data_IF_953869556028
#
_entry.id   IF_953869556028
#
_cell.length_a   1.000
_cell.length_b   1.000
_cell.length_c   1.000
_cell.angle_alpha   90.00
_cell.angle_beta   90.00
_cell.angle_gamma   90.00
#
_symmetry.space_group_name_H-M   'P 1'
#
loop_
_entity.id
_entity.type
_entity.pdbx_description
1 polymer ?
#
# COMPACT_ATOMS: atom_id res chain seq x y z
N UNK A 1 6.37 -4.70 -17.89
CA UNK A 1 5.18 -4.69 -16.83
C UNK A 1 6.17 -5.53 -15.83
N UNK A 2 5.89 -4.99 -14.81
CA UNK A 2 6.66 -5.85 -13.56
C UNK A 2 5.54 -6.05 -12.30
N UNK A 3 5.69 -7.67 -11.55
CA UNK A 3 4.84 -7.49 -10.62
C UNK A 3 5.90 -7.57 -9.43
N UNK A 4 5.88 -7.28 -8.32
CA UNK A 4 6.38 -7.17 -7.12
C UNK A 4 5.23 -7.30 -6.08
N UNK A 5 4.34 -7.97 -6.37
CA UNK A 5 2.79 -8.19 -5.36
C UNK A 5 2.38 -6.72 -4.81
N UNK A 6 2.42 -6.04 -3.74
CA UNK A 6 1.77 -5.39 -2.81
C UNK A 6 3.01 -3.96 -3.21
N UNK A 7 4.19 -4.20 -3.72
CA UNK A 7 5.22 -2.93 -3.90
C UNK A 7 5.63 -2.74 -5.44
N UNK A 8 4.92 -3.35 -6.28
CA UNK A 8 4.68 -3.26 -7.77
C UNK A 8 4.50 -2.10 -8.32
N UNK A 9 3.42 -1.34 -7.55
CA UNK A 9 3.56 0.48 -8.12
C UNK A 9 4.62 1.17 -7.26
N UNK A 10 5.26 1.49 -6.43
CA UNK A 10 6.15 1.62 -6.19
C UNK A 10 7.33 1.13 -6.88
N UNK A 11 8.13 -0.20 -7.13
CA UNK A 11 8.67 -0.06 -7.94
C UNK A 11 8.97 -0.13 -9.38
N UNK A 12 7.81 -0.12 -9.92
CA UNK A 12 7.88 0.82 -11.27
C UNK A 12 8.16 2.54 -11.20
N UNK A 13 7.39 3.22 -10.71
CA UNK A 13 8.59 4.68 -10.24
C UNK A 13 9.67 4.29 -9.98
N UNK A 14 10.15 3.22 -8.74
CA UNK A 14 11.78 3.22 -9.31
C UNK A 14 12.41 2.98 -10.21
N UNK A 15 11.96 1.82 -11.39
CA UNK A 15 12.34 1.72 -12.30
C UNK A 15 12.10 2.52 -13.13
N UNK A 16 11.33 3.23 -13.19
CA UNK A 16 11.19 4.68 -14.26
C UNK A 16 12.09 5.77 -13.63
N UNK A 17 12.57 6.10 -12.71
CA UNK A 17 13.27 6.84 -12.30
C UNK A 17 14.76 6.29 -13.09
N UNK A 18 14.95 5.08 -13.21
CA UNK A 18 16.33 4.25 -13.11
C UNK A 18 16.72 4.59 -14.72
N UNK A 19 15.57 4.62 -15.90
CA UNK A 19 15.29 4.82 -16.96
C UNK A 19 15.82 6.17 -17.82
N UNK A 20 15.20 7.09 -16.72
CA UNK A 20 15.61 8.53 -16.94
C UNK A 20 16.38 8.75 -16.72
N UNK A 21 17.06 8.54 -15.58
CA UNK A 21 18.85 8.64 -15.00
C UNK A 21 19.54 8.07 -16.19
N UNK A 22 19.43 6.74 -16.50
CA UNK A 22 20.43 6.20 -17.40
C UNK A 22 20.22 7.05 -19.05
N UNK A 23 19.08 8.05 -18.55
CA UNK A 23 19.17 8.53 -20.43
C UNK A 23 18.25 7.65 -21.47
N UNK A 24 17.98 6.19 -21.13
CA UNK A 24 17.38 5.31 -21.64
C UNK A 24 15.50 5.82 -22.28
N UNK A 25 15.25 6.87 -21.59
CA UNK A 25 13.85 7.57 -22.25
C UNK A 25 13.90 8.67 -20.74
N UNK A 26 13.43 10.12 -22.23
CA UNK A 26 13.11 11.25 -21.46
C UNK A 26 12.18 11.58 -20.34
N UNK A 27 10.97 11.20 -20.78
CA UNK A 27 9.75 11.10 -19.95
C UNK A 27 9.43 9.68 -19.34
N UNK A 28 8.93 9.68 -18.56
CA UNK A 28 8.34 8.08 -18.04
C UNK A 28 7.26 7.90 -17.09
N UNK A 29 5.59 7.59 -17.62
CA UNK A 29 4.34 7.19 -16.97
C UNK A 29 5.44 6.46 -16.54
N UNK A 30 4.64 6.28 -14.70
CA UNK A 30 4.91 4.36 -13.67
C UNK A 30 4.00 4.64 -13.29
N UNK A 31 3.68 3.61 -12.74
CA UNK A 31 2.27 3.53 -11.40
C UNK A 31 2.19 2.60 -11.47
N UNK A 32 0.81 1.73 -11.03
CA UNK A 32 0.64 0.27 -10.71
C UNK A 32 -1.18 0.42 -11.12
N UNK A 33 -1.57 -0.80 -11.27
CA UNK A 33 -2.79 -0.83 -10.94
C UNK A 33 -3.70 -2.80 -10.57
N UNK A 34 -5.13 -2.78 -10.50
CA UNK A 34 -5.07 -3.41 -9.49
C UNK A 34 -6.64 -4.10 -10.03
N UNK A 35 -7.31 -4.88 -10.22
CA UNK A 35 -8.43 -5.77 -10.04
C UNK A 35 -9.11 -7.15 -9.54
N UNK A 36 -9.27 -7.11 -8.01
CA UNK A 36 -9.42 -7.72 -7.54
C UNK A 36 -10.68 -8.61 -7.43
N UNK A 37 -11.54 -7.33 -7.87
CA UNK A 37 -13.18 -7.62 -7.95
C UNK A 37 -13.31 -8.64 -9.10
N UNK A 38 -12.29 -8.95 -10.12
CA UNK A 38 -12.83 -9.40 -11.55
C UNK A 38 -11.63 -10.77 -11.98
N UNK A 39 -10.49 -10.71 -10.56
CA UNK A 39 -9.88 -12.23 -10.31
C UNK A 39 -10.82 -13.70 -10.60
N UNK A 40 -10.09 -14.20 -12.03
CA UNK A 40 -10.41 -15.30 -11.75
C UNK A 40 -10.34 -16.65 -11.38
N UNK A 41 -11.57 -17.31 -11.11
CA UNK A 41 -11.10 -19.01 -10.46
C UNK A 41 -10.45 -19.65 -11.75
N UNK A 42 -9.32 -20.57 -11.32
CA UNK A 42 -8.63 -21.29 -12.34
C UNK A 42 -8.48 -22.93 -12.17
N UNK A 43 -8.47 -23.62 -12.83
CA UNK A 43 -8.07 -25.15 -12.53
C UNK A 43 -6.81 -26.09 -13.16
N UNK A 44 -6.40 -26.85 -12.98
CA UNK A 44 -5.01 -27.14 -13.72
C UNK A 44 -5.36 -28.28 -14.72
N UNK A 45 -6.00 -28.00 -15.46
CA UNK A 45 -6.34 -29.22 -16.42
C UNK A 45 -5.36 -29.30 -17.31
N UNK A 46 -4.14 -28.81 -17.85
CA UNK A 46 -3.21 -29.25 -19.13
C UNK A 46 -3.36 -30.17 -19.46
N UNK A 47 -2.74 -31.25 -18.36
CA UNK A 47 -2.42 -32.38 -18.26
C UNK A 47 -3.87 -33.21 -18.78
N UNK A 48 -5.01 -33.14 -18.41
CA UNK A 48 -6.20 -33.33 -18.54
C UNK A 48 -6.17 -33.67 -17.43
N UNK A 49 -8.16 -33.95 -16.98
CA UNK A 49 -8.64 -34.81 -16.13
C UNK A 49 -9.79 -35.95 -16.72
N UNK A 50 -9.27 -37.42 -16.21
CA UNK A 50 -9.80 -38.56 -16.49
C UNK A 50 -11.06 -39.02 -15.83
N UNK A 51 -11.34 -38.69 -14.45
CA UNK A 51 -12.24 -39.03 -13.89
C UNK A 51 -12.45 -38.50 -12.10
N UNK A 52 -13.79 -38.06 -11.93
CA UNK A 52 -13.74 -37.08 -10.91
C UNK A 52 -14.18 -36.17 -10.87
N UNK A 53 -14.07 -35.23 -9.32
CA UNK A 53 -14.45 -33.95 -9.51
C UNK A 53 -12.95 -32.87 -9.74
N UNK A 54 -13.47 -31.71 -10.28
CA UNK A 54 -12.65 -30.68 -10.62
C UNK A 54 -12.89 -29.34 -9.73
N UNK A 55 -11.41 -28.96 -8.90
CA UNK A 55 -11.30 -27.64 -8.09
C UNK A 55 -11.21 -26.88 -8.78
N UNK A 56 -12.04 -25.82 -8.27
CA UNK A 56 -10.96 -24.18 -8.91
C UNK A 56 -10.46 -23.47 -7.94
N UNK A 57 -9.67 -22.52 -7.81
CA UNK A 57 -8.25 -22.25 -7.19
C UNK A 57 -8.90 -20.47 -7.63
N UNK A 58 -9.19 -19.99 -6.53
CA UNK A 58 -9.03 -18.12 -6.50
C UNK A 58 -7.51 -17.83 -6.57
N UNK A 59 -7.44 -17.29 -8.01
CA UNK A 59 -6.73 -16.75 -8.11
C UNK A 59 -5.77 -15.81 -7.52
N UNK A 60 -6.72 -14.89 -6.56
CA UNK A 60 -6.20 -13.41 -6.11
C UNK A 60 -5.77 -14.04 -4.73
N UNK A 61 -6.30 -15.11 -4.39
CA UNK A 61 -5.75 -15.63 -3.09
C UNK A 61 -4.53 -16.33 -3.37
N UNK A 62 -4.55 -17.58 -4.28
CA UNK A 62 -3.18 -18.02 -4.65
C UNK A 62 -1.79 -17.49 -5.17
N UNK A 63 -2.32 -15.74 -6.00
CA UNK A 63 -1.21 -15.43 -6.42
C UNK A 63 -0.82 -14.10 -5.51
N UNK A 64 -2.11 -13.35 -4.73
CA UNK A 64 -1.78 -12.13 -4.18
C UNK A 64 -1.81 -12.66 -2.72
N UNK A 65 -2.86 -13.38 -1.91
CA UNK A 65 -2.90 -13.54 -0.66
C UNK A 65 -2.07 -14.84 0.33
N UNK A 66 -1.53 -15.46 -0.81
CA UNK A 66 -0.74 -16.38 -0.30
C UNK A 66 0.84 -17.21 -0.18
N UNK A 67 1.21 -16.84 1.44
CA UNK A 67 2.83 -17.52 1.53
C UNK A 67 3.04 -18.76 0.62
N UNK A 68 3.52 -18.72 -0.45
CA UNK A 68 4.01 -19.81 -1.08
C UNK A 68 5.04 -20.71 -0.39
N UNK A 69 5.66 -19.87 0.76
CA UNK A 69 7.02 -21.00 1.15
C UNK A 69 6.34 -21.63 1.82
N UNK A 70 5.65 -20.76 3.14
CA UNK A 70 4.77 -21.23 4.40
C UNK A 70 3.32 -22.43 4.24
N UNK A 71 3.02 -22.18 3.47
CA UNK A 71 2.00 -22.85 2.79
C UNK A 71 0.39 -22.13 3.25
N UNK A 72 -0.23 -20.79 3.86
CA UNK A 72 -1.02 -20.34 4.34
C UNK A 72 -1.44 -18.84 4.30
N UNK A 73 -1.96 -18.23 4.27
CA UNK A 73 -2.47 -16.78 3.90
C UNK A 73 -1.98 -16.04 4.60
N UNK A 74 -1.96 -14.61 3.80
CA UNK A 74 -1.07 -13.45 4.29
C UNK A 74 -1.40 -12.72 5.76
N UNK A 75 -2.95 -12.99 6.36
CA UNK A 75 -3.15 -13.20 7.51
C UNK A 75 -2.92 -13.95 8.33
N UNK A 76 -2.25 -14.66 7.96
CA UNK A 76 -1.28 -15.77 9.32
C UNK A 76 0.10 -14.93 9.61
N UNK A 77 0.56 -14.44 8.10
CA UNK A 77 1.58 -13.40 8.94
C UNK A 77 1.77 -12.32 9.58
N UNK A 78 0.29 -11.79 9.58
CA UNK A 78 -0.37 -10.38 10.49
C UNK A 78 -0.02 -11.21 11.97
N UNK A 79 -0.51 -12.27 12.09
CA UNK A 79 -0.33 -12.80 13.05
C UNK A 79 0.85 -13.10 13.88
N UNK A 80 1.82 -14.17 13.17
CA UNK A 80 3.15 -14.00 13.29
C UNK A 80 3.96 -12.74 13.80
N UNK A 81 3.71 -11.36 13.10
CA UNK A 81 3.90 -10.31 13.38
C UNK A 81 3.39 -9.71 14.72
N UNK A 82 1.94 -10.22 15.16
CA UNK A 82 1.50 -9.35 16.07
C UNK A 82 2.14 -10.13 17.52
N UNK A 83 2.59 -11.56 17.09
CA UNK A 83 3.19 -12.40 18.52
C UNK A 83 4.45 -11.76 18.43
N UNK A 84 4.97 -12.04 17.22
CA UNK A 84 6.58 -11.96 17.73
C UNK A 84 6.58 -10.32 18.22
N UNK A 85 6.14 -9.21 17.85
CA UNK A 85 6.23 -7.79 18.45
C UNK A 85 5.03 -7.63 19.30
N UNK A 86 4.24 -8.56 19.66
CA UNK A 86 3.67 -8.02 20.91
C UNK A 86 2.89 -7.32 20.82
N UNK A 87 2.07 -7.13 19.76
CA UNK A 87 0.48 -6.28 18.99
C UNK A 87 -0.60 -6.56 19.59
N UNK A 88 -1.24 -6.77 20.95
CA UNK A 88 -2.17 -6.74 21.03
C UNK A 88 -3.72 -6.42 19.91
N UNK A 89 -4.81 -6.86 20.24
CA UNK A 89 -6.10 -7.15 19.48
C UNK A 89 -6.73 -5.59 19.55
N UNK A 90 -6.45 -5.08 20.99
CA UNK A 90 -6.59 -3.59 21.17
C UNK A 90 -6.04 -2.56 20.31
N UNK A 91 -4.87 -3.06 20.43
CA UNK A 91 -3.48 -1.73 19.59
C UNK A 91 -4.56 -2.00 18.22
N UNK A 92 -4.12 -3.07 17.62
CA UNK A 92 -4.57 -3.42 16.08
C UNK A 92 -6.17 -2.58 16.29
N UNK A 93 -6.78 -2.94 16.84
CA UNK A 93 -8.55 -2.51 16.65
C UNK A 93 -8.36 -0.73 16.74
N UNK A 94 -7.68 -0.05 17.87
CA UNK A 94 -7.34 1.34 17.69
C UNK A 94 -6.64 2.19 16.95
N UNK A 95 -5.17 1.16 16.08
CA UNK A 95 -5.16 1.62 14.93
C UNK A 95 -6.14 1.64 13.97
N UNK A 96 -6.77 1.09 13.48
CA UNK A 96 -7.56 0.70 12.71
C UNK A 96 -9.19 1.96 12.40
N UNK A 97 -9.92 1.93 13.84
CA UNK A 97 -10.09 3.24 14.47
C UNK A 97 -9.62 4.55 13.92
N UNK A 98 -8.54 4.60 13.97
CA UNK A 98 -7.46 5.73 14.00
C UNK A 98 -7.09 6.40 12.13
N UNK A 99 -7.12 5.28 11.49
CA UNK A 99 -6.89 4.93 10.20
C UNK A 99 -8.58 5.56 9.34
N UNK A 100 -9.21 4.80 9.85
CA UNK A 100 -11.05 5.35 9.59
C UNK A 100 -11.05 6.88 9.59
N UNK A 101 -11.13 6.72 10.58
CA UNK A 101 -11.03 8.60 11.50
C UNK A 101 -10.55 9.68 10.27
N UNK A 102 -8.94 9.30 10.43
CA UNK A 102 -8.63 10.00 9.51
C UNK A 102 -9.08 10.18 7.73
N UNK A 103 -9.01 8.85 7.53
CA UNK A 103 -9.63 9.27 6.34
C UNK A 103 -11.34 9.91 6.03
N UNK A 104 -12.34 9.18 6.95
CA UNK A 104 -13.16 10.49 6.66
C UNK A 104 -12.86 11.76 7.08
N UNK A 105 -12.03 11.99 7.38
CA UNK A 105 -12.03 13.26 7.95
C UNK A 105 -11.43 14.21 7.04
N UNK A 106 -10.67 13.17 6.33
CA UNK A 106 -9.58 13.32 4.89
C UNK A 106 -10.74 13.96 4.02
N UNK A 107 -11.52 12.75 3.76
CA UNK A 107 -12.42 13.17 2.74
C UNK A 107 -13.81 14.27 2.61
N UNK A 108 -14.11 13.92 4.09
CA UNK A 108 -14.86 15.44 4.53
C UNK A 108 -14.35 16.60 4.05
N UNK A 109 -13.26 16.83 4.01
CA UNK A 109 -12.30 18.12 4.20
C UNK A 109 -11.38 18.57 2.75
N UNK A 110 -12.24 17.24 1.80
CA UNK A 110 -11.68 17.51 0.46
C UNK A 110 -10.86 16.93 -0.07
N UNK A 111 -9.85 16.35 0.87
CA UNK A 111 -8.02 16.15 0.72
C UNK A 111 -7.41 15.82 -0.46
N UNK A 112 -9.08 14.27 -0.83
CA UNK A 112 -8.11 13.57 -1.92
C UNK A 112 -8.70 13.92 -3.37
N UNK A 113 -9.31 15.25 -3.27
CA UNK A 113 -10.14 15.80 -4.72
C UNK A 113 -8.96 16.46 -5.11
N UNK A 114 -7.87 16.58 -5.31
CA UNK A 114 -6.53 16.78 -6.44
C UNK A 114 -5.98 15.78 -6.87
N UNK A 115 -5.94 14.39 -6.01
CA UNK A 115 -5.43 13.25 -6.43
C UNK A 115 -6.04 12.36 -6.97
N UNK A 116 -7.30 12.37 -7.17
CA UNK A 116 -8.69 11.22 -7.47
C UNK A 116 -8.81 12.16 -9.14
N UNK A 117 -8.79 11.21 -10.06
CA UNK A 117 -8.91 11.35 -11.20
C UNK A 117 -10.09 10.68 -11.53
N UNK A 118 -11.84 11.87 -11.29
CA UNK A 118 -12.70 11.17 -11.82
C UNK A 118 -12.86 10.20 -13.04
N UNK A 119 -13.58 8.83 -12.68
CA UNK A 119 -13.99 7.87 -13.79
C UNK A 119 -15.33 8.03 -13.98
N UNK A 120 -16.09 8.35 -15.21
CA UNK A 120 -17.21 8.08 -15.76
C UNK A 120 -17.62 6.47 -16.57
N UNK A 121 -18.47 5.76 -15.39
CA UNK A 121 -19.02 4.36 -16.25
C UNK A 121 -20.00 4.51 -16.85
N UNK A 122 -20.11 4.06 -17.65
CA UNK A 122 -21.27 3.87 -19.31
C UNK A 122 -22.11 2.58 -18.88
N UNK A 123 -23.06 2.58 -18.47
CA UNK A 123 -23.62 1.36 -18.29
C UNK A 123 -25.52 1.61 -19.49
N UNK A 124 -25.80 0.59 -20.07
CA UNK A 124 -27.27 0.86 -20.39
C UNK A 124 -28.13 1.40 -19.62
N UNK A 125 -28.23 1.79 -17.97
CA UNK A 125 -29.21 2.58 -16.93
C UNK A 125 -28.38 4.27 -17.01
N UNK A 126 -27.71 4.35 -17.22
CA UNK A 126 -26.68 5.77 -17.65
C UNK A 126 -25.50 5.40 -17.22
N UNK A 127 -24.85 6.92 -16.83
CA UNK A 127 -23.59 7.31 -16.70
C UNK A 127 -23.09 7.46 -15.05
N UNK A 128 -22.27 6.75 -14.45
CA UNK A 128 -22.02 7.06 -13.06
C UNK A 128 -20.96 7.76 -13.18
N UNK A 129 -20.46 8.38 -12.15
CA UNK A 129 -19.47 9.29 -11.93
C UNK A 129 -18.44 8.50 -10.36
N UNK A 130 -17.17 8.10 -10.55
CA UNK A 130 -16.73 7.19 -9.29
C UNK A 130 -15.50 8.48 -9.19
N UNK A 131 -15.77 9.76 -8.58
CA UNK A 131 -14.71 10.58 -8.14
C UNK A 131 -14.52 10.40 -6.34
N UNK A 132 -14.69 9.54 -5.46
CA UNK A 132 -14.56 9.35 -4.55
C UNK A 132 -14.04 7.20 -4.21
N UNK A 133 -13.07 7.67 -3.00
CA UNK A 133 -12.72 6.12 -2.48
C UNK A 133 -14.18 5.62 -1.78
N UNK A 134 -14.61 4.47 -2.11
CA UNK A 134 -15.85 3.99 -1.47
C UNK A 134 -15.72 3.12 -0.40
N UNK A 135 -14.65 2.44 -0.11
CA UNK A 135 -13.97 2.02 0.80
C UNK A 135 -14.32 2.29 2.21
N UNK A 136 -13.94 3.47 2.68
CA UNK A 136 -13.98 4.46 3.81
C UNK A 136 -15.33 3.76 4.79
N UNK A 137 -15.07 3.82 5.87
CA UNK A 137 -16.39 3.21 7.07
C UNK A 137 -16.56 4.75 7.58
N UNK A 138 -17.53 5.47 7.23
CA UNK A 138 -17.95 6.32 8.30
C UNK A 138 -18.31 6.31 9.57
N UNK A 139 -18.19 7.17 10.56
CA UNK A 139 -18.44 7.00 12.18
C UNK A 139 -17.74 5.59 12.44
N UNK A 140 -16.80 5.57 12.44
CA UNK A 140 -15.96 3.78 12.71
C UNK A 140 -16.00 3.97 14.66
N UNK A 141 -16.21 2.69 15.32
CA UNK A 141 -15.89 3.10 16.78
C UNK A 141 -15.07 1.58 17.41
N UNK A 142 -14.42 2.37 18.14
CA UNK A 142 -13.58 1.01 19.04
C UNK A 142 -14.92 -0.86 19.04
N UNK A 143 -15.68 0.12 19.89
CA UNK A 143 -16.48 -1.07 19.93
C UNK A 143 -17.21 -1.82 18.79
N UNK A 144 -17.38 -0.98 17.60
CA UNK A 144 -17.68 -1.78 16.22
C UNK A 144 -16.82 -2.75 16.16
N UNK A 145 -15.45 -2.90 15.98
CA UNK A 145 -14.45 -3.60 15.80
C UNK A 145 -13.99 -4.87 16.81
N UNK A 146 -14.21 -4.30 18.03
CA UNK A 146 -14.11 -5.25 18.97
C UNK A 146 -15.22 -6.40 18.74
N UNK A 147 -16.09 -6.16 17.91
CA UNK A 147 -17.54 -7.18 18.11
C UNK A 147 -17.04 -8.59 17.24
N UNK A 148 -15.90 -8.03 16.51
CA UNK A 148 -15.54 -8.75 14.99
C UNK A 148 -14.56 -10.33 15.89
N UNK A 149 -14.84 -11.53 15.36
CA UNK A 149 -14.53 -12.70 15.34
C UNK A 149 -13.01 -12.55 14.55
N UNK A 150 -11.57 -13.26 15.13
CA UNK A 150 -10.32 -13.74 14.49
C UNK A 150 -10.81 -14.00 13.11
N UNK A 151 -9.88 -13.73 12.19
CA UNK A 151 -10.57 -14.44 10.23
C UNK A 151 -10.13 -15.11 10.08
N UNK A 152 -8.29 -15.56 10.63
CA UNK A 152 -7.18 -16.42 10.26
C UNK A 152 -6.86 -17.36 10.89
N UNK A 153 -6.74 -17.35 12.44
CA UNK A 153 -6.60 -18.34 13.21
C UNK A 153 -7.91 -18.40 14.61
N UNK A 154 -8.10 -19.55 14.81
CA UNK A 154 -9.08 -19.30 15.89
C UNK A 154 -9.25 -18.25 17.20
N UNK A 155 -8.18 -18.40 17.83
CA UNK A 155 -7.24 -17.79 18.90
C UNK A 155 -6.79 -16.77 17.95
N UNK A 156 -6.87 -16.02 17.47
CA UNK A 156 -5.94 -14.71 16.66
C UNK A 156 -6.70 -13.37 17.35
N UNK A 157 -6.01 -12.75 16.65
CA UNK A 157 -5.82 -11.48 16.50
C UNK A 157 -6.45 -10.12 15.45
N UNK A 158 -6.13 -10.68 14.34
CA UNK A 158 -6.85 -10.45 13.02
C UNK A 158 -7.82 -10.21 12.54
N UNK A 159 -8.74 -8.81 11.99
CA UNK A 159 -10.05 -9.81 11.77
C UNK A 159 -10.23 -8.35 10.46
N UNK A 160 -11.32 -8.66 9.60
CA UNK A 160 -11.98 -8.08 8.68
C UNK A 160 -12.14 -6.27 8.67
N UNK A 161 -11.86 -6.48 10.19
CA UNK A 161 -11.66 -4.29 10.68
C UNK A 161 -10.38 -3.96 10.63
N UNK A 162 -9.24 -4.99 11.22
CA UNK A 162 -8.19 -4.61 11.28
C UNK A 162 -6.68 -5.02 10.27
N UNK A 163 -7.63 -5.50 9.15
CA UNK A 163 -6.83 -5.62 7.68
C UNK A 163 -7.30 -4.60 6.59
N UNK A 164 -6.71 -4.60 5.95
CA UNK A 164 -6.66 -3.91 4.56
C UNK A 164 -7.84 -4.75 3.92
N UNK A 165 -8.68 -3.93 2.42
CA UNK A 165 -9.79 -4.61 2.06
C UNK A 165 -8.98 -5.38 0.68
N UNK A 166 -10.18 -5.79 -0.07
CA UNK A 166 -10.28 -6.10 -1.19
C UNK A 166 -10.36 -5.34 -1.86
N UNK A 167 -9.75 -3.97 -3.17
CA UNK A 167 -9.86 -3.14 -3.91
C UNK A 167 -9.61 -3.01 -5.15
N UNK A 168 -10.31 -2.77 -6.13
CA UNK A 168 -10.06 -2.29 -7.31
C UNK A 168 -9.62 -0.71 -7.46
N UNK A 169 -8.08 -0.64 -8.18
CA UNK A 169 -7.77 0.75 -8.64
C UNK A 169 -6.55 1.02 -8.99
N UNK A 170 -6.06 1.81 -9.49
CA UNK A 170 -5.12 2.21 -10.62
C UNK A 170 -4.03 3.61 -9.79
N UNK A 171 -3.16 3.67 -9.80
CA UNK A 171 -2.10 5.21 -9.70
C UNK A 171 -1.44 5.37 -10.04
N UNK A 172 -1.06 6.27 -10.70
CA UNK A 172 -0.19 6.54 -11.65
C UNK A 172 1.03 8.10 -11.55
N UNK A 173 2.22 8.16 -11.46
CA UNK A 173 3.24 9.12 -11.71
C UNK A 173 3.47 9.55 -13.16
N UNK A 174 4.18 10.79 -13.44
CA UNK A 174 5.46 11.12 -14.39
C UNK A 174 6.81 11.62 -13.63
N UNK A 175 7.28 10.75 -14.56
CA UNK A 175 8.99 10.95 -14.36
C UNK A 175 9.74 11.45 -15.89
N UNK A 176 10.21 12.79 -15.07
CA UNK A 176 11.52 13.36 -15.68
C UNK A 176 12.69 13.84 -14.98
N UNK A 177 14.08 14.21 -15.76
CA UNK A 177 14.90 15.05 -14.73
C UNK A 177 14.15 16.44 -14.97
N UNK A 178 14.78 16.69 -13.94
CA UNK A 178 14.06 18.28 -13.40
C UNK A 178 15.03 19.61 -14.61
N UNK A 179 15.93 19.34 -15.50
CA UNK A 179 16.05 20.29 -16.51
C UNK A 179 14.89 19.90 -18.15
N UNK A 180 14.57 18.51 -18.00
CA UNK A 180 13.40 17.94 -18.95
C UNK A 180 12.28 18.68 -18.18
N UNK A 181 11.91 18.94 -17.20
CA UNK A 181 10.69 19.43 -16.62
C UNK A 181 10.67 21.33 -16.99
N UNK A 182 12.24 21.67 -16.75
CA UNK A 182 12.30 23.22 -16.60
C UNK A 182 11.88 23.39 -17.90
N UNK A 183 12.54 22.75 -19.32
CA UNK A 183 12.49 22.67 -20.66
C UNK A 183 10.76 22.89 -21.10
N UNK A 184 10.23 22.21 -20.32
CA UNK A 184 8.91 21.84 -20.82
C UNK A 184 7.75 23.31 -19.76
N UNK A 185 8.39 23.79 -18.98
CA UNK A 185 7.84 25.11 -18.05
C UNK A 185 6.62 24.22 -16.46
N UNK A 186 7.29 23.03 -16.87
CA UNK A 186 6.13 22.03 -15.36
C UNK A 186 7.21 22.14 -13.83
N UNK A 187 6.05 22.19 -13.03
CA UNK A 187 6.80 22.53 -12.02
C UNK A 187 6.76 20.97 -10.61
N UNK A 188 7.93 20.47 -10.77
CA UNK A 188 7.97 19.20 -10.07
C UNK A 188 7.61 18.88 -9.13
N UNK A 189 6.30 18.15 -8.53
CA UNK A 189 5.91 17.96 -7.06
C UNK A 189 6.88 17.50 -5.80
N UNK A 190 7.85 16.92 -6.43
CA UNK A 190 9.26 16.24 -5.40
C UNK A 190 10.21 15.87 -6.64
N UNK A 191 11.12 15.56 -5.60
CA UNK A 191 12.22 15.19 -6.14
C UNK A 191 12.56 13.91 -5.58
N UNK A 192 12.43 12.28 -6.38
CA UNK A 192 13.51 11.18 -5.52
C UNK A 192 14.74 11.02 -5.30
N UNK A 193 15.00 10.91 -4.29
CA UNK A 193 15.76 11.20 -2.93
C UNK A 193 16.50 10.07 -3.16
N UNK A 194 15.91 9.09 -2.76
CA UNK A 194 16.11 7.55 -2.86
C UNK A 194 15.48 6.58 -2.86
N UNK A 195 15.44 5.01 -2.95
CA UNK A 195 14.57 3.99 -3.30
C UNK A 195 15.50 3.02 -2.98
N UNK A 196 14.75 2.14 -2.38
CA UNK A 196 15.11 0.36 -1.89
C UNK A 196 14.47 -0.26 -1.93
N UNK A 197 14.96 -2.04 -1.58
CA UNK A 197 14.34 -3.03 -2.03
C UNK A 197 15.23 -3.85 -0.54
N UNK A 198 14.27 -4.63 0.15
CA UNK A 198 14.56 -5.31 1.30
C UNK A 198 14.03 -6.80 0.67
N UNK A 199 14.89 -7.69 1.23
CA UNK A 199 14.43 -9.12 1.60
C UNK A 199 14.34 -9.73 3.11
N UNK A 200 13.43 -10.58 3.89
CA UNK A 200 13.71 -10.72 4.94
C UNK A 200 12.76 -12.78 4.69
N UNK A 201 12.35 -12.90 5.95
CA UNK A 201 11.85 -13.98 6.04
C UNK A 201 9.87 -14.16 5.76
N UNK A 202 9.70 -14.72 4.45
CA UNK A 202 8.03 -14.47 4.21
C UNK A 202 7.46 -14.83 5.40
N UNK A 203 7.37 -15.42 6.74
CA UNK A 203 6.91 -16.04 7.55
C UNK A 203 6.54 -14.40 8.41
N UNK A 204 7.43 -13.34 8.30
CA UNK A 204 6.99 -12.04 9.14
C UNK A 204 7.29 -10.91 8.07
N UNK A 205 6.58 -10.75 6.63
CA UNK A 205 6.50 -10.39 5.33
C UNK A 205 6.09 -8.63 6.11
N UNK A 206 5.18 -8.57 6.56
CA UNK A 206 4.77 -7.33 7.64
C UNK A 206 6.02 -5.82 7.99
N UNK A 207 6.76 -6.74 8.37
CA UNK A 207 8.11 -6.05 8.69
C UNK A 207 9.20 -5.54 7.54
N UNK A 208 8.66 -6.06 6.71
CA UNK A 208 9.51 -5.28 5.48
C UNK A 208 9.81 -4.46 5.33
N UNK A 209 8.34 -3.08 5.32
CA UNK A 209 9.08 -1.88 5.59
C UNK A 209 10.36 -1.75 6.38
N UNK A 210 10.44 -2.37 7.79
CA UNK A 210 11.35 -1.48 8.46
C UNK A 210 12.67 -1.64 7.87
N UNK A 211 13.04 -2.72 7.18
CA UNK A 211 14.87 -2.79 6.32
C UNK A 211 14.64 -2.13 4.98
N UNK A 212 13.56 -1.89 4.05
CA UNK A 212 13.62 -1.11 3.31
C UNK A 212 13.49 0.36 3.86
N UNK A 213 13.06 0.94 4.79
CA UNK A 213 13.09 2.19 4.83
C UNK A 213 14.57 3.10 5.47
N UNK A 214 14.93 2.25 6.22
CA UNK A 214 16.20 2.00 6.91
C UNK A 214 17.27 1.84 5.65
N UNK A 215 16.94 1.23 4.69
CA UNK A 215 18.25 1.08 3.70
C UNK A 215 17.82 2.22 2.44
N UNK A 216 17.01 2.96 2.44
CA UNK A 216 16.48 3.92 1.75
C UNK A 216 16.80 5.71 2.45
N UNK A 217 17.02 5.17 3.65
CA UNK A 217 17.07 6.46 4.43
C UNK A 217 18.47 6.88 4.57
N UNK A 218 19.19 5.51 4.78
CA UNK A 218 20.74 5.67 4.82
C UNK A 218 21.12 5.83 3.26
N UNK A 219 20.68 5.55 2.02
CA UNK A 219 20.94 6.09 0.80
C UNK A 219 20.76 7.45 0.82
N UNK A 220 19.89 8.04 0.93
CA UNK A 220 19.78 9.56 1.33
C UNK A 220 20.15 10.31 2.13
N UNK A 221 21.18 10.03 3.16
CA UNK A 221 21.98 10.50 3.93
C UNK A 221 20.73 10.93 5.27
N UNK A 222 19.36 10.68 5.44
CA UNK A 222 18.91 10.76 6.64
C UNK A 222 18.40 9.37 7.57
N UNK A 223 18.25 10.41 8.05
CA UNK A 223 17.39 9.58 9.58
C UNK A 223 15.85 9.61 9.98
N UNK A 224 14.78 8.75 10.40
CA UNK A 224 14.12 8.55 10.44
C UNK A 224 13.53 10.01 10.86
N UNK A 225 13.72 10.81 12.32
CA UNK A 225 13.58 12.01 13.06
C UNK A 225 13.76 12.93 12.00
N UNK A 226 14.25 12.67 11.08
CA UNK A 226 14.48 14.02 9.48
C UNK A 226 12.51 14.09 8.62
N UNK A 227 12.43 13.16 9.16
CA UNK A 227 10.64 13.23 8.42
C UNK A 227 10.07 13.97 8.69
N UNK A 228 9.19 14.66 7.89
CA UNK A 228 8.20 15.73 7.96
C UNK A 228 6.48 15.09 7.55
N UNK A 229 7.05 13.74 6.48
CA UNK A 229 5.62 12.92 6.38
C UNK A 229 5.67 11.32 6.07
N UNK A 230 5.20 10.58 6.84
CA UNK A 230 5.30 8.87 5.73
C UNK A 230 3.77 8.70 5.55
N UNK A 231 4.27 7.89 4.67
CA UNK A 231 3.03 7.25 3.91
C UNK A 231 3.62 5.60 3.60
N UNK A 232 2.95 5.01 4.90
CA UNK A 232 3.45 3.29 5.31
C UNK A 232 1.85 2.44 5.19
N UNK A 233 1.91 1.82 4.26
CA UNK A 233 1.01 0.80 3.88
C UNK A 233 0.36 -0.15 4.73
N UNK A 234 -1.23 0.10 5.04
CA UNK A 234 -1.70 -0.36 6.28
C UNK A 234 -2.06 -2.06 5.22
N UNK A 235 -1.14 -3.11 5.23
CA UNK A 235 -1.98 -4.31 5.05
C UNK A 235 -2.78 -5.08 5.70
N UNK A 236 -2.41 -4.79 7.22
CA UNK A 236 -2.81 -4.83 8.73
C UNK A 236 -2.25 -4.59 9.73
N UNK A 237 -3.37 -3.85 10.39
CA UNK A 237 -3.14 -2.93 11.41
C UNK A 237 -1.94 -3.28 12.48
N UNK A 238 -1.78 -5.19 13.15
CA UNK A 238 -0.58 -5.81 13.35
C UNK A 238 0.94 -5.79 12.72
N UNK A 239 1.36 -5.44 11.33
CA UNK A 239 2.36 -4.82 10.96
C UNK A 239 2.29 -3.63 10.64
N UNK A 240 1.49 -2.88 10.67
CA UNK A 240 1.47 -1.22 10.61
C UNK A 240 1.77 -0.65 12.05
N UNK A 241 1.34 -1.73 13.41
CA UNK A 241 1.76 -0.85 14.35
C UNK A 241 3.24 -1.37 14.91
N UNK A 242 3.40 -2.61 14.01
CA UNK A 242 5.04 -3.47 14.35
C UNK A 242 6.04 -2.18 13.55
N UNK A 243 5.85 -2.48 12.43
CA UNK A 243 6.40 -0.83 11.81
C UNK A 243 6.58 0.31 12.52
N UNK A 244 5.47 1.17 12.80
CA UNK A 244 5.61 2.23 13.75
C UNK A 244 6.78 2.23 15.24
N UNK A 245 6.22 0.98 15.63
CA UNK A 245 7.32 0.83 16.97
C UNK A 245 8.12 0.71 16.80
N UNK A 246 9.07 -0.31 15.74
CA UNK A 246 10.60 -0.25 15.53
C UNK A 246 11.03 0.60 14.89
N UNK A 247 10.17 1.21 13.86
CA UNK A 247 11.07 2.76 13.16
C UNK A 247 10.97 3.78 13.56
N UNK A 248 10.87 4.03 15.13
CA UNK A 248 10.33 4.95 16.22
C UNK A 248 9.75 6.16 15.81
N UNK A 249 9.52 6.61 14.79
CA UNK A 249 9.18 7.90 13.76
C UNK A 249 7.99 8.20 14.71
N UNK A 250 7.47 9.85 14.43
CA UNK A 250 6.43 9.84 15.46
C UNK A 250 5.21 9.82 15.00
N UNK A 251 4.02 8.82 15.71
CA UNK A 251 2.69 8.54 14.89
C UNK A 251 2.25 9.58 14.10
N UNK A 252 2.12 11.03 14.38
CA UNK A 252 1.18 11.87 14.06
C UNK A 252 1.78 12.50 12.49
N UNK A 253 2.88 12.22 12.19
CA UNK A 253 3.24 12.08 10.52
C UNK A 253 2.94 11.11 10.03
N UNK A 254 2.22 10.27 10.09
CA UNK A 254 2.16 8.96 9.75
C UNK A 254 1.16 8.82 9.10
N UNK A 255 0.64 8.27 8.14
CA UNK A 255 -1.06 8.27 7.45
C UNK A 255 -1.43 9.52 7.37
N UNK A 256 -1.54 10.44 7.54
CA UNK A 256 -1.82 11.48 8.14
C UNK A 256 -3.61 11.81 7.77
N UNK A 257 -3.87 11.14 6.63
CA UNK A 257 -5.13 11.06 5.90
C UNK A 257 -5.86 9.81 6.05
N UNK A 258 -5.38 8.80 6.94
CA UNK A 258 -5.69 7.20 7.10
C UNK A 258 -4.87 6.68 5.90
N UNK A 259 -4.85 5.15 5.70
CA UNK A 259 -4.61 4.40 5.00
C UNK A 259 -5.01 3.24 4.91
N UNK A 260 -4.47 2.18 4.41
CA UNK A 260 -5.18 1.14 3.15
C UNK A 260 -6.39 0.21 4.35
N UNK A 261 -6.22 0.23 5.48
CA UNK A 261 -7.52 0.03 6.42
C UNK A 261 -8.89 0.57 6.02
N UNK A 262 -8.46 1.61 5.63
CA UNK A 262 -9.60 2.86 5.62
C UNK A 262 -9.72 3.00 4.21
N UNK A 263 -8.88 2.83 3.11
CA UNK A 263 -8.97 3.34 1.63
C UNK A 263 -8.90 2.15 1.09
N UNK A 264 -8.45 0.78 1.55
CA UNK A 264 -8.73 0.07 0.54
C UNK A 264 -6.54 -0.56 -0.07
N UNK A 265 -6.45 -1.62 -0.42
CA UNK A 265 -5.05 -2.32 -0.80
C UNK A 265 -5.64 -2.94 -1.93
N UNK A 266 -5.54 -2.21 -3.31
CA UNK A 266 -5.74 -2.42 -4.37
C UNK A 266 -4.01 -3.00 -5.01
N UNK A 267 -4.08 -4.60 -4.35
CA UNK A 267 -2.65 -4.65 -4.28
C UNK A 267 -1.08 -3.94 -5.40
N UNK A 268 -1.60 -4.16 -6.66
CA UNK A 268 -0.37 -4.02 -7.74
C UNK A 268 -0.57 -2.03 -7.78
N UNK A 269 -1.21 -1.72 -7.63
CA UNK A 269 -2.12 -0.11 -7.20
C UNK A 269 -1.50 0.38 -6.28
N UNK A 270 -0.98 -0.46 -5.08
CA UNK A 270 -0.88 0.46 -3.74
C UNK A 270 -0.04 0.87 -3.73
N UNK A 271 0.84 0.61 -3.66
CA UNK A 271 2.89 1.27 -4.09
C UNK A 271 2.63 2.69 -4.91
N UNK A 272 1.96 3.07 -5.64
CA UNK A 272 1.96 4.39 -6.54
C UNK A 272 1.01 4.93 -5.78
N UNK A 273 -0.09 4.65 -4.99
CA UNK A 273 -1.69 5.45 -4.35
C UNK A 273 -0.53 6.11 -3.07
N UNK A 274 -0.28 5.73 -2.32
CA UNK A 274 0.69 5.87 -1.32
C UNK A 274 1.53 6.80 -1.57
N UNK A 275 2.47 6.76 -2.70
CA UNK A 275 3.12 8.11 -3.65
C UNK A 275 2.29 9.41 -4.02
N UNK A 276 0.93 9.29 -4.44
CA UNK A 276 0.56 10.11 -4.69
C UNK A 276 -0.09 10.62 -3.63
N UNK A 277 -0.31 10.13 -2.74
CA UNK A 277 -1.19 10.76 -1.14
C UNK A 277 -0.02 11.15 -0.63
N UNK A 278 1.59 10.91 -0.63
CA UNK A 278 2.69 11.47 0.20
C UNK A 278 2.65 12.59 -0.54
N UNK A 279 3.21 12.65 -1.83
CA UNK A 279 3.41 13.81 -2.58
C UNK A 279 2.35 15.07 -2.52
N UNK A 280 1.10 14.78 -2.57
CA UNK A 280 0.21 15.76 -2.18
C UNK A 280 0.02 16.43 -1.21
N UNK A 281 -0.07 16.07 -0.13
CA UNK A 281 0.11 16.09 1.96
C UNK A 281 1.57 16.81 1.63
N UNK A 282 2.64 16.21 0.89
CA UNK A 282 3.64 17.20 0.95
C UNK A 282 3.92 18.51 0.63
N UNK A 283 2.76 18.93 -0.74
CA UNK A 283 2.54 20.10 -1.26
C UNK A 283 1.69 20.52 -0.39
N UNK A 284 0.39 20.38 0.17
CA UNK A 284 -0.14 21.15 1.76
C UNK A 284 0.45 21.54 2.67
N UNK A 285 1.31 20.68 3.05
CA UNK A 285 1.57 21.40 4.74
C UNK A 285 3.20 21.98 4.27
N UNK A 286 3.65 21.96 3.00
CA UNK A 286 5.20 22.06 2.60
C UNK A 286 6.21 21.56 3.16
N UNK A 287 5.57 20.07 3.63
CA UNK A 287 6.79 19.53 4.17
C UNK A 287 8.00 19.21 2.82
N UNK A 288 8.79 19.00 3.29
CA UNK A 288 10.03 18.50 2.79
C UNK A 288 10.50 17.53 2.60
N UNK A 289 10.49 16.43 3.66
CA UNK A 289 11.11 15.56 3.40
C UNK A 289 10.18 13.96 3.66
N UNK A 290 9.67 13.36 2.66
CA UNK A 290 8.96 12.33 2.68
C UNK A 290 9.30 11.28 2.60
N UNK A 291 8.25 9.87 3.31
CA UNK A 291 8.38 8.55 3.11
C UNK A 291 7.69 7.76 2.76
N UNK A 292 7.51 6.78 1.19
CA UNK A 292 6.75 5.82 1.32
C UNK A 292 7.21 4.74 1.34
N UNK A 293 6.71 3.46 2.01
CA UNK A 293 6.87 2.20 2.22
C UNK A 293 5.94 1.09 2.29
N UNK A 294 6.00 -0.02 1.96
CA UNK A 294 4.84 -1.15 1.91
C UNK A 294 5.69 -2.64 2.49
N UNK A 295 5.04 -3.23 3.03
CA UNK A 295 4.92 -4.81 3.09
C UNK A 295 4.87 -5.58 1.81
N UNK A 296 5.40 -6.66 1.49
CA UNK A 296 5.24 -7.15 0.28
C UNK A 296 5.18 -8.90 0.47
N UNK A 297 4.27 -9.69 0.10
CA UNK A 297 3.96 -11.18 0.00
C UNK A 297 5.21 -11.82 -0.46
N UNK A 298 5.48 -12.71 0.21
CA UNK A 298 6.66 -13.49 0.13
C UNK A 298 8.17 -13.06 0.59
N UNK A 299 7.78 -12.02 1.80
CA UNK A 299 9.04 -11.35 2.26
C UNK A 299 9.90 -10.57 1.93
N UNK A 300 8.97 -9.49 1.34
CA UNK A 300 10.19 -8.22 0.75
C UNK A 300 9.44 -7.01 1.35
N UNK A 301 10.08 -5.73 1.19
CA UNK A 301 10.11 -4.38 0.93
C UNK A 301 10.36 -3.65 0.33
N UNK A 302 9.41 -2.63 0.10
CA UNK A 302 10.21 -0.99 -0.61
C UNK A 302 10.05 0.06 -0.05
N UNK A 303 10.90 1.16 -0.54
CA UNK A 303 10.75 2.51 0.11
C UNK A 303 10.95 3.23 -0.64
N UNK A 304 10.61 4.36 -0.80
CA UNK A 304 11.22 5.93 -1.79
C UNK A 304 11.07 7.04 -0.47
N UNK A 305 12.31 8.26 -0.83
CA UNK A 305 12.70 8.74 -0.01
C UNK A 305 11.92 10.30 -0.86
N UNK A 306 11.06 11.01 -0.86
CA UNK A 306 10.98 12.23 -1.59
C UNK A 306 11.89 13.31 -0.97
N UNK A 307 12.27 14.55 -1.54
CA UNK A 307 12.24 15.91 -1.00
C UNK A 307 11.84 16.81 -2.07
N UNK A 308 11.17 18.16 -1.36
CA UNK A 308 10.90 19.00 -1.81
C UNK A 308 11.58 20.64 -1.50
#
# INVERSE_FOLDING_TARGET
GLNQVCGSGLRAVALGAQHVQLGDAEIVVAGGQENMSLSPHVSHLRAGHKMGDVSFIDSMIKDGLWDAFNGYHMGQTAENVANQWQISREMQDAFAVASQNKAEAAQKAGKFADEIVPFTIKTRKGETVVDQDEYIRHGATLESMQKLRPAFTKDGSVTAANASGLNDGAAGVLLMTEAEAQRRGLTPLARIASYSTAGLDPSIMGVGPIHASRKALTKAGWNAADLDLVEANEAFAAQACAVNKDMGWNPEIVNVNGGAIAIGHPIGASGARILNTLLFEMGRRDAKKGLATLCIGGGMGVAMCLER
#
